data_IF_676445980463
#
_entry.id   IF_676445980463
#
_cell.length_a   1.000
_cell.length_b   1.000
_cell.length_c   1.000
_cell.angle_alpha   90.00
_cell.angle_beta   90.00
_cell.angle_gamma   90.00
#
_symmetry.space_group_name_H-M   'P 1'
#
loop_
_entity.id
_entity.type
_entity.pdbx_description
1 polymer ?
#
# COMPACT_ATOMS: atom_id res chain seq x y z
N UNK A 1 5.98 -14.81 -11.87
CA UNK A 1 4.85 -13.70 -11.53
C UNK A 1 5.86 -12.27 -11.64
N UNK A 2 5.98 -11.32 -12.83
CA UNK A 2 6.35 -10.20 -12.63
C UNK A 2 5.35 -9.19 -11.94
N UNK A 3 6.29 -8.16 -11.09
CA UNK A 3 5.17 -7.40 -10.17
C UNK A 3 5.32 -5.82 -10.90
N UNK A 4 3.99 -5.45 -11.93
CA UNK A 4 3.94 -4.20 -12.29
C UNK A 4 3.94 -2.76 -11.36
N UNK A 5 4.36 -2.16 -11.87
CA UNK A 5 4.79 -0.79 -11.31
C UNK A 5 3.70 0.46 -11.36
N UNK A 6 2.54 0.73 -10.80
CA UNK A 6 2.03 1.62 -11.03
C UNK A 6 2.46 2.73 -9.79
N UNK A 7 3.12 3.41 -9.46
CA UNK A 7 3.05 4.12 -8.23
C UNK A 7 2.78 5.32 -8.32
N UNK A 8 2.20 5.66 -7.07
CA UNK A 8 1.57 6.87 -6.33
C UNK A 8 2.34 7.96 -7.18
N UNK A 9 2.08 9.45 -7.44
CA UNK A 9 2.83 10.46 -7.62
C UNK A 9 3.29 10.95 -6.40
N UNK A 10 4.45 11.24 -6.71
CA UNK A 10 5.20 12.06 -5.03
C UNK A 10 4.09 13.17 -4.41
N UNK A 11 3.78 14.03 -5.41
CA UNK A 11 2.84 15.14 -4.84
C UNK A 11 1.96 14.54 -3.38
N UNK A 12 1.62 13.14 -4.02
CA UNK A 12 0.66 12.58 -3.01
C UNK A 12 1.22 11.68 -1.70
N UNK A 13 2.43 11.61 -1.50
CA UNK A 13 3.47 10.99 -0.62
C UNK A 13 2.77 11.40 0.38
N UNK A 14 2.41 12.80 0.87
CA UNK A 14 1.95 13.40 2.66
C UNK A 14 0.62 12.90 2.56
N UNK A 15 -0.39 11.86 1.56
CA UNK A 15 -1.44 11.73 2.24
C UNK A 15 -1.41 10.19 2.44
N UNK A 16 -0.46 9.18 1.33
CA UNK A 16 -0.53 8.03 0.66
C UNK A 16 0.26 7.21 1.36
N UNK A 17 1.73 7.71 1.87
CA UNK A 17 2.57 7.52 2.51
C UNK A 17 3.69 7.86 3.13
N UNK A 18 3.03 8.64 4.15
CA UNK A 18 4.13 10.09 4.23
C UNK A 18 5.55 9.84 5.18
N UNK A 19 5.28 8.53 5.33
CA UNK A 19 6.47 7.50 6.14
C UNK A 19 7.64 6.55 5.46
N UNK A 20 9.26 6.99 5.28
CA UNK A 20 10.17 5.89 5.22
C UNK A 20 9.70 4.89 5.95
N UNK A 21 10.12 3.66 5.71
CA UNK A 21 9.72 2.67 6.14
C UNK A 21 11.00 1.26 6.07
N UNK A 22 11.52 0.63 6.85
CA UNK A 22 12.35 -0.47 6.54
C UNK A 22 11.25 -1.75 6.91
N UNK A 23 11.05 -2.47 5.71
CA UNK A 23 9.70 -3.37 6.28
C UNK A 23 10.63 -4.67 6.64
N UNK A 24 9.73 -5.11 8.06
CA UNK A 24 10.30 -6.41 8.87
C UNK A 24 9.22 -7.38 8.69
N UNK A 25 7.86 -7.18 8.67
CA UNK A 25 6.63 -7.79 8.35
C UNK A 25 5.73 -7.77 6.96
N UNK A 26 5.23 -8.86 6.86
CA UNK A 26 4.35 -8.21 5.62
C UNK A 26 2.85 -8.57 6.32
N UNK A 27 1.46 -8.08 5.63
CA UNK A 27 0.39 -8.07 5.61
C UNK A 27 -0.70 -8.63 4.82
N UNK A 28 -1.08 -9.39 5.12
CA UNK A 28 -2.58 -10.03 4.05
C UNK A 28 -3.71 -9.76 4.40
N UNK A 29 -4.57 -8.78 2.93
CA UNK A 29 -5.59 -8.51 2.94
C UNK A 29 -6.17 -8.83 1.90
N UNK A 30 -7.84 -9.03 2.15
CA UNK A 30 -8.38 -9.62 1.15
C UNK A 30 -9.58 -7.88 0.80
N UNK A 31 -9.47 -7.90 -0.43
CA UNK A 31 -10.28 -6.58 -0.57
C UNK A 31 -11.83 -6.51 -0.47
N UNK A 32 -12.66 -7.65 -0.08
CA UNK A 32 -13.67 -7.61 0.19
C UNK A 32 -14.47 -6.87 -0.86
N UNK A 33 -13.95 -7.14 -1.98
CA UNK A 33 -14.18 -6.30 -3.42
C UNK A 33 -14.34 -7.60 -4.73
N UNK A 34 -15.27 -7.69 -5.74
CA UNK A 34 -15.04 -7.91 -7.21
C UNK A 34 -13.74 -7.24 -8.30
N UNK A 35 -12.95 -6.70 -8.16
CA UNK A 35 -12.44 -5.84 -8.85
C UNK A 35 -10.78 -6.79 -9.21
N UNK A 36 -10.48 -5.96 -10.97
CA UNK A 36 -8.92 -6.51 -10.74
C UNK A 36 -8.11 -5.65 -10.11
N UNK A 37 -6.66 -6.37 -9.88
CA UNK A 37 -5.34 -5.77 -8.72
C UNK A 37 -5.16 -4.09 -9.96
N UNK A 38 -5.24 -3.39 -10.96
CA UNK A 38 -5.52 -2.53 -11.69
C UNK A 38 -6.45 -1.32 -11.18
N UNK A 39 -7.82 -1.96 -11.11
CA UNK A 39 -8.47 -0.91 -10.59
C UNK A 39 -8.06 -0.73 -8.98
N UNK A 40 -7.89 -1.63 -8.31
CA UNK A 40 -8.16 -1.24 -6.82
C UNK A 40 -6.63 -0.37 -6.64
N UNK A 41 -5.37 -0.57 -7.26
CA UNK A 41 -4.41 0.55 -7.20
C UNK A 41 -4.45 1.85 -8.00
N UNK A 42 -5.47 1.73 -9.22
CA UNK A 42 -6.33 2.86 -10.09
C UNK A 42 -7.29 3.96 -8.95
N UNK A 43 -7.51 3.50 -8.51
CA UNK A 43 -8.16 3.88 -7.34
C UNK A 43 -8.09 4.50 -5.87
N UNK A 44 -7.07 3.47 -5.83
CA UNK A 44 -6.44 3.35 -4.60
C UNK A 44 -5.11 5.37 -4.33
N UNK A 45 -4.22 5.69 -5.78
CA UNK A 45 -3.62 6.42 -6.11
C UNK A 45 -4.61 7.38 -6.59
N UNK A 46 -5.89 7.42 -6.77
CA UNK A 46 -6.13 8.84 -7.54
C UNK A 46 -6.91 9.64 -6.39
N UNK A 47 -7.92 8.52 -5.51
CA UNK A 47 -8.00 9.53 -4.36
C UNK A 47 -7.62 10.27 -3.48
N UNK A 48 -8.15 11.16 -2.39
CA UNK A 48 -7.15 11.50 -1.65
C UNK A 48 -7.58 11.33 -0.25
N UNK A 49 -8.07 10.26 -0.05
CA UNK A 49 -7.83 9.18 1.91
C UNK A 49 -6.35 8.69 1.84
N UNK A 50 -6.81 8.93 3.47
CA UNK A 50 -5.42 8.19 4.17
C UNK A 50 -5.66 6.65 4.15
N UNK A 51 -6.31 5.91 3.05
CA UNK A 51 -6.25 5.03 3.26
C UNK A 51 -5.16 4.51 1.59
N UNK A 52 -4.46 3.20 1.95
CA UNK A 52 -3.56 2.83 0.88
C UNK A 52 -2.62 1.42 1.47
N UNK A 53 -2.60 1.23 0.31
CA UNK A 53 -1.71 -0.58 0.79
C UNK A 53 -0.40 -0.11 -0.80
N UNK A 54 0.39 -1.43 -0.67
CA UNK A 54 1.34 -1.88 -1.37
C UNK A 54 1.17 -2.43 -2.83
N UNK A 55 0.64 -3.29 -2.57
CA UNK A 55 0.86 -4.16 -4.12
C UNK A 55 -0.97 -4.57 -3.94
N UNK A 56 -1.50 -4.69 -4.79
CA UNK A 56 -2.60 -5.49 -5.11
C UNK A 56 -2.50 -6.81 -5.95
N UNK A 57 -3.32 -7.91 -5.85
CA UNK A 57 -2.73 -9.15 -6.77
C UNK A 57 -4.04 -9.60 -7.00
N UNK A 58 -4.54 -10.05 -8.22
CA UNK A 58 -5.01 -10.55 -8.82
C UNK A 58 -5.36 -11.99 -9.48
N UNK A 59 -5.91 -12.49 -10.31
CA UNK A 59 -5.99 -13.62 -10.83
C UNK A 59 -4.79 -13.93 -12.00
N UNK A 60 -4.41 -12.59 -12.53
CA UNK A 60 -3.50 -12.24 -13.68
C UNK A 60 -2.13 -11.90 -13.86
N UNK A 61 -2.13 -10.82 -12.65
CA UNK A 61 -1.42 -9.75 -12.10
C UNK A 61 -0.88 -9.68 -10.88
N UNK A 62 0.11 -8.89 -10.49
CA UNK A 62 0.39 -8.02 -9.60
C UNK A 62 1.01 -6.65 -9.78
N UNK A 63 0.17 -5.88 -8.90
CA UNK A 63 0.33 -4.23 -9.65
C UNK A 63 0.89 -3.45 -8.06
N UNK A 64 2.14 -2.94 -7.79
CA UNK A 64 2.60 -2.18 -7.13
C UNK A 64 2.37 -0.75 -7.47
N UNK A 65 1.20 0.16 -5.88
CA UNK A 65 0.88 1.55 -5.77
C UNK A 65 2.32 2.29 -5.05
N UNK A 66 2.80 1.58 -3.75
CA UNK A 66 3.53 2.37 -3.49
C UNK A 66 4.90 1.57 -3.32
N UNK A 67 5.71 2.91 -3.30
CA UNK A 67 7.32 2.46 -2.84
C UNK A 67 7.21 1.71 -1.15
N UNK A 68 8.17 0.24 -1.91
CA UNK A 68 8.25 -0.75 -0.78
C UNK A 68 8.84 -0.28 0.54
N UNK A 69 9.48 0.82 0.31
CA UNK A 69 10.37 1.77 2.08
C UNK A 69 9.33 2.60 2.21
N UNK A 70 8.38 2.46 1.87
CA UNK A 70 7.70 3.99 2.51
C UNK A 70 6.25 2.93 3.35
N UNK A 71 5.25 3.61 4.26
CA UNK A 71 4.31 3.48 4.66
C UNK A 71 3.04 2.79 4.00
N UNK A 72 1.92 2.06 4.60
CA UNK A 72 0.71 2.56 4.07
C UNK A 72 0.10 2.45 5.10
N UNK A 73 -1.43 2.75 4.63
CA UNK A 73 -2.40 3.33 5.53
C UNK A 73 -3.58 1.92 5.55
N UNK A 74 -3.34 1.17 5.93
CA UNK A 74 -3.88 -0.49 5.79
C UNK A 74 -4.22 -1.57 7.18
N UNK A 75 -3.24 -1.21 8.21
CA UNK A 75 -3.61 -2.27 9.19
C UNK A 75 -4.37 -1.78 10.42
N UNK A 76 -4.83 -0.37 10.46
CA UNK A 76 -6.03 0.18 12.05
C UNK A 76 -5.53 0.09 12.58
N UNK A 77 -4.27 0.17 13.15
CA UNK A 77 -3.41 0.77 14.24
C UNK A 77 -2.72 1.74 14.97
N UNK A 78 -3.27 2.68 13.64
CA UNK A 78 -2.52 4.26 13.91
C UNK A 78 -1.29 4.26 14.09
N UNK A 79 -0.78 5.55 14.45
CA UNK A 79 0.34 5.89 14.76
C UNK A 79 0.87 5.26 15.80
N UNK A 80 1.36 4.27 16.20
CA UNK A 80 2.43 3.57 17.44
C UNK A 80 3.79 4.90 17.37
N UNK A 81 3.60 5.35 18.85
CA UNK A 81 4.88 6.61 18.40
C UNK A 81 6.09 5.90 18.37
N UNK A 82 6.59 7.00 17.39
CA UNK A 82 7.98 6.67 16.24
C UNK A 82 8.70 6.83 17.63
N UNK A 83 8.95 5.66 18.37
CA UNK A 83 10.35 5.79 19.38
C UNK A 83 11.64 4.41 18.73
N UNK A 84 11.09 3.85 17.51
CA UNK A 84 11.59 3.20 16.85
C UNK A 84 10.68 3.23 15.60
N UNK A 85 11.82 3.38 14.38
CA UNK A 85 11.03 3.54 12.89
C UNK A 85 10.50 2.24 12.68
N UNK A 86 9.05 2.37 12.98
CA UNK A 86 8.20 1.15 12.71
C UNK A 86 7.09 1.11 12.16
N UNK A 87 6.74 1.60 11.16
CA UNK A 87 6.05 1.17 9.96
C UNK A 87 6.63 -0.27 9.57
N UNK A 88 5.80 -1.08 9.86
CA UNK A 88 6.68 -2.04 9.94
C UNK A 88 6.04 -3.40 8.38
N UNK A 89 4.94 -2.39 8.12
CA UNK A 89 4.12 -3.65 7.48
C UNK A 89 3.80 -3.41 5.72
N UNK A 90 4.00 -4.53 4.75
CA UNK A 90 3.50 -4.59 4.01
C UNK A 90 2.48 -5.47 3.60
N UNK A 91 1.30 -4.33 3.54
CA UNK A 91 -0.30 -5.05 2.96
C UNK A 91 -0.21 -5.34 1.62
N UNK A 92 -0.31 -6.25 1.39
CA UNK A 92 -0.96 -7.18 0.06
C UNK A 92 -2.52 -6.88 0.04
N UNK A 93 -2.88 -7.17 -0.78
CA UNK A 93 -4.36 -7.24 -0.93
C UNK A 93 -4.74 -7.94 -2.30
N UNK A 94 -5.19 -9.20 -2.24
CA UNK A 94 -5.85 -10.00 -3.04
C UNK A 94 -7.48 -10.37 -2.66
#
# INVERSE_FOLDING_TARGET
>A
MEIRKKLVDSSKYGTKCPYTMNPEFITVHNTYNDAPAENEIAYMIRNNNEVSFHIAVDDKEAVQGLPLERNAWACGDGMVQATESRLVWKSVIL
#
